data_IF_150693293329
#
_entry.id   IF_150693293329
#
_cell.length_a   1.000
_cell.length_b   1.000
_cell.length_c   1.000
_cell.angle_alpha   90.00
_cell.angle_beta   90.00
_cell.angle_gamma   90.00
#
_symmetry.space_group_name_H-M   'P 1'
#
loop_
_entity.id
_entity.type
_entity.pdbx_description
1 polymer ?
#
# COMPACT_ATOMS: atom_id res chain seq x y z
N UNK A 1 20.07 6.94 -17.42
CA UNK A 1 19.26 7.87 -16.97
C UNK A 1 18.08 6.87 -15.69
N UNK A 2 18.01 7.69 -14.72
CA UNK A 2 17.13 6.76 -13.59
C UNK A 2 16.14 7.97 -13.51
N UNK A 3 14.72 6.87 -13.06
CA UNK A 3 13.53 7.35 -12.87
C UNK A 3 13.24 7.56 -11.45
N UNK A 4 13.15 8.55 -10.68
CA UNK A 4 12.99 8.51 -9.56
C UNK A 4 11.26 9.17 -9.13
N UNK A 5 10.85 8.45 -8.22
CA UNK A 5 9.05 8.48 -7.97
C UNK A 5 9.28 7.98 -6.42
N UNK A 6 8.39 8.19 -6.07
CA UNK A 6 7.78 7.85 -4.59
C UNK A 6 6.44 7.02 -4.95
N UNK A 7 6.06 5.96 -3.67
CA UNK A 7 5.02 4.99 -4.16
C UNK A 7 4.29 5.18 -2.23
N UNK A 8 3.18 5.15 -2.56
CA UNK A 8 2.59 5.04 -1.15
C UNK A 8 1.38 4.47 -1.08
N UNK A 9 0.94 4.57 -0.01
CA UNK A 9 -0.88 3.34 -0.09
C UNK A 9 -1.69 4.05 1.37
N UNK A 10 -2.91 4.12 1.37
CA UNK A 10 -3.56 4.66 2.71
C UNK A 10 -4.32 4.09 2.72
N UNK A 11 -4.76 3.56 3.85
CA UNK A 11 -6.49 3.11 4.57
C UNK A 11 -6.69 4.06 5.67
N UNK A 12 -8.32 4.41 5.54
CA UNK A 12 -8.90 4.47 6.55
C UNK A 12 -9.69 3.36 7.54
N UNK A 13 -9.35 3.22 8.40
CA UNK A 13 -9.28 1.82 9.02
C UNK A 13 -8.38 0.90 8.31
N UNK A 14 -7.57 -0.44 9.00
CA UNK A 14 -7.03 -1.50 9.05
C UNK A 14 -7.44 -2.73 9.54
N UNK A 15 -8.23 -3.12 8.54
CA UNK A 15 -8.87 -3.08 7.23
C UNK A 15 -10.03 -1.35 7.19
N UNK A 16 -9.97 -1.36 5.53
CA UNK A 16 -10.74 -0.32 5.81
C UNK A 16 -10.74 0.55 3.99
N UNK A 17 -11.80 1.40 4.05
CA UNK A 17 -11.42 2.08 2.41
C UNK A 17 -10.07 2.44 2.17
N UNK A 18 -9.36 2.30 0.93
CA UNK A 18 -7.76 2.17 0.75
C UNK A 18 -7.84 2.63 -0.35
N UNK A 19 -6.50 3.15 -0.55
CA UNK A 19 -5.56 3.54 -1.75
C UNK A 19 -4.81 3.69 -1.80
N UNK A 20 -3.71 3.21 -3.09
CA UNK A 20 -2.50 3.46 -3.51
C UNK A 20 -1.94 4.44 -4.63
N UNK A 21 -0.85 5.05 -4.98
CA UNK A 21 -0.05 6.08 -5.19
C UNK A 21 1.00 5.98 -5.94
N UNK A 22 1.50 6.43 -7.06
CA UNK A 22 2.88 6.25 -7.51
C UNK A 22 2.99 7.88 -8.33
N UNK A 23 4.09 8.12 -7.55
CA UNK A 23 3.92 9.57 -8.33
C UNK A 23 5.86 9.96 -8.79
N UNK A 24 5.81 10.53 -9.66
CA UNK A 24 6.78 11.13 -10.39
C UNK A 24 6.76 12.33 -10.86
N UNK A 25 5.36 13.38 -11.40
CA UNK A 25 5.31 14.53 -11.33
C UNK A 25 4.09 15.00 -11.90
N UNK A 26 3.33 15.64 -12.00
CA UNK A 26 1.84 16.37 -11.73
C UNK A 26 1.44 15.69 -13.12
N UNK A 27 2.60 15.38 -14.08
CA UNK A 27 1.70 14.93 -15.41
C UNK A 27 2.12 13.14 -15.49
N UNK A 28 2.72 12.47 -14.51
CA UNK A 28 3.03 11.59 -14.35
C UNK A 28 2.77 10.74 -13.13
N UNK A 29 1.38 10.27 -13.00
CA UNK A 29 1.45 9.72 -11.55
C UNK A 29 0.09 8.71 -11.71
N UNK A 30 -0.04 7.89 -10.99
CA UNK A 30 -1.77 7.21 -10.65
C UNK A 30 -1.76 6.46 -9.58
N UNK A 31 -3.06 6.46 -9.43
CA UNK A 31 -3.62 5.82 -8.32
C UNK A 31 -5.09 5.13 -8.54
N UNK A 32 -5.13 4.56 -7.48
CA UNK A 32 -6.20 3.66 -7.16
C UNK A 32 -6.73 2.77 -5.83
N UNK A 33 -7.31 1.90 -5.60
CA UNK A 33 -7.88 1.60 -4.75
C UNK A 33 -9.08 0.64 -4.10
N UNK A 34 -9.64 0.27 -3.01
CA UNK A 34 -10.81 -0.52 -2.73
C UNK A 34 -11.63 -0.07 -1.57
N UNK A 35 -13.06 -0.71 -1.52
CA UNK A 35 -13.66 -0.47 -0.70
C UNK A 35 -13.25 -0.85 0.71
N UNK A 36 -12.58 -2.05 0.59
CA UNK A 36 -11.98 -2.28 2.02
C UNK A 36 -10.87 -2.99 1.93
N UNK A 37 -9.69 -3.07 2.12
CA UNK A 37 -8.07 -3.32 1.89
C UNK A 37 -7.20 -2.46 3.00
N UNK A 38 -6.18 -3.58 3.67
CA UNK A 38 -5.23 -2.75 4.60
C UNK A 38 -4.11 -1.76 3.71
N UNK A 39 -3.48 -1.20 4.82
CA UNK A 39 -2.73 0.40 4.63
C UNK A 39 -1.17 -0.38 3.55
N UNK A 40 -0.75 -1.54 4.03
CA UNK A 40 0.12 -2.35 3.60
C UNK A 40 -0.07 -3.34 1.67
N UNK A 41 -1.45 -2.96 1.63
CA UNK A 41 -1.78 -3.81 0.61
C UNK A 41 -1.91 -2.75 -0.50
N UNK A 42 -2.42 -1.27 0.10
CA UNK A 42 -1.75 -0.27 -0.64
C UNK A 42 -0.70 0.19 -0.93
N UNK A 43 0.34 -0.04 -0.32
CA UNK A 43 1.92 0.22 -0.46
C UNK A 43 2.44 -0.68 -1.36
N UNK A 44 2.17 -1.87 -1.18
CA UNK A 44 2.75 -3.00 -1.89
C UNK A 44 1.93 -2.70 -3.27
N UNK A 45 0.59 -2.01 -3.86
CA UNK A 45 0.26 -2.07 -4.90
C UNK A 45 0.54 -0.81 -5.64
N UNK A 46 1.20 0.20 -4.83
CA UNK A 46 1.81 1.31 -5.41
C UNK A 46 3.03 1.22 -6.49
N UNK A 47 3.56 0.40 -5.31
CA UNK A 47 4.72 -0.30 -5.83
C UNK A 47 4.57 -1.14 -7.43
N UNK A 48 3.77 -1.94 -7.11
CA UNK A 48 3.62 -3.10 -8.12
C UNK A 48 3.13 -2.39 -9.69
N UNK A 49 2.05 -1.47 -9.43
CA UNK A 49 1.43 -0.30 -10.69
C UNK A 49 2.47 0.27 -11.18
N UNK A 50 3.83 0.82 -10.53
CA UNK A 50 4.65 1.50 -10.95
C UNK A 50 5.57 0.96 -11.71
N UNK A 51 5.85 -0.21 -11.61
CA UNK A 51 6.61 -1.19 -12.54
C UNK A 51 6.12 -2.05 -13.32
N UNK A 52 4.72 -1.86 -13.13
CA UNK A 52 3.74 -2.62 -14.88
C UNK A 52 4.05 -1.15 -15.11
N UNK A 53 3.98 0.12 -15.15
CA UNK A 53 3.29 1.47 -15.88
C UNK A 53 4.58 1.41 -16.59
N UNK A 54 5.69 1.12 -16.23
CA UNK A 54 7.01 1.47 -16.36
C UNK A 54 7.92 0.12 -17.32
N UNK A 55 6.87 -1.14 -17.15
CA UNK A 55 7.45 -2.11 -17.92
C UNK A 55 8.06 -2.17 -19.27
N UNK A 56 7.56 -1.31 -19.77
CA UNK A 56 8.19 -0.93 -21.52
C UNK A 56 9.73 -0.26 -21.24
N UNK A 57 10.05 0.09 -20.21
CA UNK A 57 11.43 1.02 -20.22
C UNK A 57 12.54 0.20 -19.60
N UNK A 58 13.78 0.62 -19.88
CA UNK A 58 14.87 0.27 -19.29
C UNK A 58 15.71 0.56 -18.31
N UNK A 59 15.18 2.27 -18.04
CA UNK A 59 15.88 2.94 -17.45
C UNK A 59 15.78 2.70 -15.70
N UNK A 60 17.39 2.02 -14.75
CA UNK A 60 17.14 2.34 -13.32
C UNK A 60 16.08 3.36 -12.69
N UNK A 61 15.84 3.02 -11.73
CA UNK A 61 14.50 2.91 -10.94
C UNK A 61 14.93 3.41 -9.16
N UNK A 62 15.30 4.84 -9.10
CA UNK A 62 15.10 5.06 -7.66
C UNK A 62 13.86 4.90 -7.09
N UNK A 63 12.76 4.30 -6.10
CA UNK A 63 11.69 4.52 -5.59
C UNK A 63 11.58 4.63 -4.11
N UNK A 64 11.46 5.80 -3.72
CA UNK A 64 10.77 6.22 -2.25
C UNK A 64 9.64 5.84 -1.94
N UNK A 65 9.72 5.14 -0.79
CA UNK A 65 8.84 4.78 0.02
C UNK A 65 8.84 5.01 1.58
N UNK A 66 8.02 5.10 2.28
CA UNK A 66 8.11 5.44 3.92
C UNK A 66 7.59 3.91 4.41
N UNK A 67 7.30 3.27 3.94
CA UNK A 67 7.03 2.01 4.22
C UNK A 67 8.33 1.10 4.24
N UNK A 68 8.58 0.44 5.49
CA UNK A 68 9.82 -0.27 5.68
C UNK A 68 9.23 -1.63 5.47
N UNK A 69 7.76 -1.70 5.61
CA UNK A 69 7.47 -3.00 5.65
C UNK A 69 7.59 -3.34 3.60
N UNK A 70 7.11 -2.67 2.37
CA UNK A 70 7.35 -2.81 1.39
C UNK A 70 8.55 -2.92 1.37
N UNK A 71 9.78 -1.83 2.15
CA UNK A 71 11.55 -1.92 1.32
C UNK A 71 11.87 -3.37 1.96
N UNK A 72 11.73 -4.00 3.33
CA UNK A 72 12.05 -5.18 3.23
C UNK A 72 11.47 -6.42 3.04
N UNK A 73 10.06 -6.12 2.47
CA UNK A 73 9.42 -7.35 1.54
C UNK A 73 10.09 -7.42 0.45
N UNK A 74 10.27 -6.40 -0.20
CA UNK A 74 11.15 -6.51 -1.65
C UNK A 74 12.56 -6.80 -1.37
N UNK A 75 13.22 -6.27 -1.16
CA UNK A 75 14.92 -6.36 -0.93
C UNK A 75 15.71 -7.52 -0.12
N UNK A 76 14.60 -7.96 1.05
CA UNK A 76 15.55 -8.75 2.08
C UNK A 76 14.45 -10.15 2.21
N UNK A 77 13.55 -10.03 2.30
CA UNK A 77 12.63 -11.16 3.07
C UNK A 77 12.54 -11.73 1.51
N UNK A 78 12.07 -11.29 0.22
CA UNK A 78 11.28 -12.25 -0.75
C UNK A 78 12.09 -12.79 -1.41
N UNK A 79 13.63 -12.46 -1.45
CA UNK A 79 14.63 -13.29 -2.10
C UNK A 79 14.72 -14.99 -0.89
N UNK A 80 14.52 -14.99 0.35
CA UNK A 80 14.57 -15.77 1.26
C UNK A 80 12.95 -16.73 0.86
N UNK A 81 12.00 -16.14 1.33
CA UNK A 81 11.23 -16.59 0.97
C UNK A 81 10.76 -17.43 -0.83
N UNK A 82 11.52 -17.14 -1.67
CA UNK A 82 10.87 -17.42 -2.91
C UNK A 82 12.27 -19.23 -2.93
N UNK A 83 13.03 -18.75 -2.04
CA UNK A 83 14.49 -20.30 -1.83
C UNK A 83 13.40 -21.43 -0.92
N UNK A 84 12.48 -20.67 -0.90
CA UNK A 84 11.79 -22.02 0.53
C UNK A 84 10.50 -22.04 0.19
N UNK A 85 10.02 -21.58 -1.69
CA UNK A 85 8.79 -22.59 -1.80
C UNK A 85 7.46 -20.73 -1.07
N UNK A 86 7.73 -20.00 -1.15
CA UNK A 86 7.31 -18.78 -0.42
C UNK A 86 6.76 -18.92 0.84
N UNK A 87 7.54 -19.17 1.54
CA UNK A 87 7.02 -19.54 3.08
C UNK A 87 8.09 -19.37 4.45
N UNK A 88 7.64 -18.43 5.07
CA UNK A 88 8.47 -17.66 6.08
C UNK A 88 9.25 -19.32 6.89
N UNK A 89 10.27 -18.43 7.75
CA UNK A 89 11.07 -19.55 8.60
C UNK A 89 10.53 -20.13 9.71
N UNK A 90 9.26 -19.71 10.12
CA UNK A 90 8.42 -20.58 11.02
C UNK A 90 7.25 -21.12 10.81
N UNK A 91 7.56 -21.12 9.32
CA UNK A 91 6.24 -22.47 8.68
C UNK A 91 5.31 -21.59 8.11
N UNK A 92 4.88 -20.12 8.48
CA UNK A 92 3.67 -19.51 8.60
C UNK A 92 3.88 -19.11 7.02
N UNK A 93 2.61 -18.67 6.52
CA UNK A 93 2.29 -18.43 5.48
C UNK A 93 2.76 -16.45 5.27
N UNK A 94 3.37 -16.17 4.12
CA UNK A 94 3.66 -14.98 3.80
C UNK A 94 2.70 -13.97 3.85
N UNK A 95 2.44 -13.11 4.23
CA UNK A 95 1.35 -12.50 4.42
C UNK A 95 1.21 -11.48 2.76
N UNK A 96 0.08 -11.19 2.02
CA UNK A 96 0.07 -10.66 0.80
C UNK A 96 1.17 -11.39 -0.08
N UNK A 97 0.83 -12.31 -0.28
CA UNK A 97 1.70 -13.75 -1.07
C UNK A 97 1.31 -13.09 -2.69
N UNK A 98 0.19 -13.21 -2.94
CA UNK A 98 -0.11 -12.75 -4.54
C UNK A 98 0.66 -11.51 -5.16
N UNK A 99 0.21 -10.52 -4.20
CA UNK A 99 0.93 -8.98 -4.85
C UNK A 99 2.69 -9.14 -4.34
N UNK A 100 3.15 -9.87 -3.51
CA UNK A 100 4.49 -10.16 -3.62
C UNK A 100 4.93 -11.04 -4.94
N UNK A 101 4.22 -12.10 -5.46
CA UNK A 101 4.49 -12.66 -6.09
C UNK A 101 4.30 -11.84 -7.90
N UNK A 102 3.07 -11.11 -7.79
CA UNK A 102 3.36 -9.83 -9.13
C UNK A 102 4.79 -8.44 -8.89
N UNK A 103 4.58 -8.69 -7.64
CA UNK A 103 5.73 -7.54 -7.70
C UNK A 103 7.34 -8.25 -8.40
N UNK A 104 7.20 -9.63 -7.64
CA UNK A 104 8.26 -10.33 -8.11
C UNK A 104 8.73 -10.82 -9.83
N UNK A 105 7.81 -10.72 -10.02
CA UNK A 105 7.62 -10.69 -11.89
C UNK A 105 7.70 -9.60 -12.63
N UNK A 106 7.26 -8.48 -12.04
CA UNK A 106 7.13 -7.27 -12.64
C UNK A 106 8.43 -6.75 -12.07
N UNK A 107 9.40 -7.14 -11.61
CA UNK A 107 10.84 -6.45 -11.59
C UNK A 107 11.78 -7.37 -11.77
N UNK A 108 11.45 -8.48 -12.62
CA UNK A 108 12.53 -9.17 -13.47
C UNK A 108 13.30 -8.41 -14.63
N UNK A 109 14.47 -8.24 -14.36
CA UNK A 109 15.38 -7.84 -15.77
C UNK A 109 15.39 -6.26 -15.38
N UNK A 110 14.96 -5.20 -14.21
CA UNK A 110 14.79 -3.84 -14.22
C UNK A 110 15.75 -3.65 -12.71
N UNK A 111 16.86 -2.41 -13.42
CA UNK A 111 17.80 -2.08 -12.07
C UNK A 111 16.68 -1.46 -11.05
N UNK A 112 16.93 -1.48 -10.22
CA UNK A 112 16.21 -0.79 -9.09
C UNK A 112 16.75 -0.52 -7.66
N UNK A 113 16.67 0.99 -7.07
CA UNK A 113 16.67 0.90 -5.51
C UNK A 113 15.77 1.65 -4.94
N UNK A 114 15.56 0.83 -3.99
CA UNK A 114 14.88 1.98 -2.49
C UNK A 114 15.33 2.88 -1.80
N UNK A 115 14.80 4.38 -1.75
CA UNK A 115 15.21 5.05 -0.87
C UNK A 115 13.79 5.06 0.28
N UNK A 116 14.36 4.65 1.74
CA UNK A 116 13.32 4.67 3.06
C UNK A 116 13.47 6.61 3.14
N UNK A 117 12.49 6.65 3.29
CA UNK A 117 12.06 8.57 3.57
C UNK A 117 11.32 8.41 4.68
N UNK A 118 11.35 9.45 5.60
CA UNK A 118 10.25 9.47 6.96
C UNK A 118 9.30 10.08 6.52
N UNK A 119 8.10 9.43 6.33
CA UNK A 119 6.23 9.77 6.68
C UNK A 119 6.38 11.32 6.91
N UNK A 120 5.52 12.16 6.63
CA UNK A 120 5.26 13.11 7.00
C UNK A 120 6.01 14.52 7.31
N UNK A 121 7.45 14.32 6.66
CA UNK A 121 8.66 15.50 6.14
C UNK A 121 9.05 15.65 5.24
N UNK A 122 9.30 17.01 4.40
CA UNK A 122 10.35 16.84 3.33
C UNK A 122 10.92 16.06 2.90
N UNK A 123 9.65 15.31 1.78
CA UNK A 123 9.90 14.50 0.91
C UNK A 123 8.74 15.43 -0.18
N UNK A 124 8.87 15.62 -1.13
CA UNK A 124 7.64 16.23 -1.86
C UNK A 124 7.22 15.10 -2.91
N UNK A 125 8.02 14.42 -3.84
CA UNK A 125 7.64 13.32 -4.63
C UNK A 125 6.96 12.19 -3.45
N UNK A 126 6.91 12.03 -2.32
CA UNK A 126 6.15 11.12 -1.30
C UNK A 126 5.01 11.72 -0.54
N UNK A 127 4.96 12.75 -0.19
CA UNK A 127 3.84 13.60 0.30
C UNK A 127 3.03 13.89 -1.24
N UNK A 128 3.30 14.04 -2.06
CA UNK A 128 2.50 14.19 -3.09
C UNK A 128 1.92 12.59 -3.46
N UNK A 129 2.00 11.47 -2.60
CA UNK A 129 2.02 10.39 -3.35
C UNK A 129 1.03 9.66 -2.12
N UNK A 130 1.58 10.42 -1.01
CA UNK A 130 0.64 10.04 0.36
C UNK A 130 -1.15 10.93 -0.22
N UNK A 131 -0.58 12.04 -0.38
CA UNK A 131 -2.23 12.91 -0.86
C UNK A 131 -3.01 12.38 -1.83
N UNK A 132 -2.30 11.52 -3.00
CA UNK A 132 -3.24 10.69 -3.92
C UNK A 132 -3.46 9.59 -3.58
N UNK A 133 -3.18 8.56 -2.51
CA UNK A 133 -3.05 7.31 -2.49
C UNK A 133 -4.60 7.78 -1.05
N UNK A 134 -4.52 8.58 -0.19
CA UNK A 134 -5.57 9.43 0.65
C UNK A 134 -6.50 9.67 0.36
N UNK A 135 -6.48 10.50 -0.92
CA UNK A 135 -7.17 11.31 -1.81
C UNK A 135 -8.85 9.89 -2.40
N UNK A 136 -7.89 8.90 -2.82
CA UNK A 136 -8.57 7.69 -2.90
C UNK A 136 -9.23 6.99 -1.90
N UNK A 137 -8.71 6.60 -0.93
CA UNK A 137 -9.14 5.93 0.01
C UNK A 137 -10.59 6.97 0.90
N UNK A 138 -10.58 8.08 0.90
CA UNK A 138 -11.35 8.92 1.13
C UNK A 138 -12.49 9.08 0.27
N UNK A 139 -11.87 9.01 -0.83
CA UNK A 139 -13.25 9.43 -2.57
C UNK A 139 -13.80 7.43 -2.07
N UNK A 140 -13.17 6.10 -1.80
CA UNK A 140 -14.09 5.39 -1.75
C UNK A 140 -14.97 5.50 -0.16
N UNK A 141 -14.31 5.84 0.45
CA UNK A 141 -15.68 6.39 2.00
C UNK A 141 -16.70 6.88 1.91
N UNK A 142 -16.45 7.84 0.82
CA UNK A 142 -17.58 8.85 0.51
C UNK A 142 -18.34 8.31 -0.83
N UNK A 143 -18.14 7.64 -1.26
CA UNK A 143 -18.68 7.03 -2.23
C UNK A 143 -18.33 7.86 -3.64
N UNK A 144 -17.31 8.65 -3.79
CA UNK A 144 -17.21 9.53 -4.88
C UNK A 144 -16.77 8.88 -5.83
N UNK A 145 -15.98 9.83 -6.92
CA UNK A 145 -15.44 9.60 -8.03
C UNK A 145 -13.69 9.08 -7.86
N UNK A 146 -13.20 8.24 -8.27
CA UNK A 146 -11.76 7.60 -8.05
C UNK A 146 -10.82 8.21 -8.47
N UNK A 147 -10.29 9.20 -7.77
CA UNK A 147 -9.00 9.79 -8.57
C UNK A 147 -7.91 8.30 -9.44
N UNK A 148 -7.66 8.72 -10.21
CA UNK A 148 -6.61 7.68 -10.71
C UNK A 148 -5.69 8.06 -11.93
N UNK A 149 -5.03 9.78 -12.10
CA UNK A 149 -4.29 10.28 -12.37
C UNK A 149 -3.93 10.06 -14.23
N UNK A 150 -3.14 11.04 -14.71
CA UNK A 150 -3.02 10.57 -16.35
C UNK A 150 -2.16 9.22 -16.28
N UNK A 151 -1.49 8.56 -15.11
CA UNK A 151 -0.72 7.95 -16.06
C UNK A 151 0.74 7.83 -16.36
N UNK A 152 1.44 7.03 -16.72
CA UNK A 152 2.86 7.20 -17.05
C UNK A 152 2.42 7.83 -18.49
N UNK A 153 3.19 8.89 -18.58
CA UNK A 153 3.92 9.89 -19.75
C UNK A 153 5.08 10.45 -19.59
N UNK A 154 5.64 10.70 -20.08
CA UNK A 154 6.83 11.61 -21.07
C UNK A 154 7.02 12.43 -22.03
N UNK A 155 6.96 13.36 -21.94
CA UNK A 155 7.53 14.69 -22.38
C UNK A 155 8.02 14.18 -23.88
N UNK A 156 7.23 13.87 -25.45
CA UNK A 156 7.79 13.24 -26.14
C UNK A 156 7.62 11.96 -26.77
N UNK A 157 6.50 11.33 -26.18
CA UNK A 157 6.10 10.07 -27.11
C UNK A 157 4.31 10.72 -26.90
N UNK A 158 4.00 10.60 -28.15
CA UNK A 158 2.22 10.64 -28.56
C UNK A 158 1.35 9.67 -27.80
N UNK A 159 0.77 10.04 -27.00
CA UNK A 159 0.05 9.77 -26.38
C UNK A 159 -0.91 8.34 -27.47
N UNK A 160 -0.42 6.90 -26.82
CA UNK A 160 -1.13 5.95 -27.27
C UNK A 160 -2.66 5.42 -26.68
N UNK A 161 -3.67 6.00 -27.38
CA UNK A 161 -5.07 6.11 -26.82
C UNK A 161 -5.18 4.68 -26.14
N UNK A 162 -5.62 4.77 -24.80
CA UNK A 162 -6.10 3.50 -24.11
C UNK A 162 -7.06 3.10 -25.20
N UNK A 163 -6.89 1.99 -25.83
CA UNK A 163 -7.62 1.85 -26.90
C UNK A 163 -9.41 1.32 -26.04
N UNK A 164 -10.40 1.29 -25.98
CA UNK A 164 -11.75 0.95 -25.61
C UNK A 164 -11.61 -0.21 -25.13
N UNK A 165 -12.07 -0.40 -23.82
CA UNK A 165 -12.65 -1.59 -23.28
C UNK A 165 -13.81 -2.51 -24.64
N UNK A 166 -13.47 -3.53 -25.27
CA UNK A 166 -13.73 -4.10 -25.86
C UNK A 166 -15.79 -4.58 -25.06
N UNK A 167 -16.98 -3.86 -25.22
CA UNK A 167 -17.54 -4.30 -25.23
C UNK A 167 -18.00 -6.10 -24.95
N UNK A 168 -18.61 -6.55 -24.03
CA UNK A 168 -18.92 -7.66 -24.43
C UNK A 168 -19.94 -8.61 -25.09
N UNK A 169 -19.21 -9.21 -26.03
CA UNK A 169 -20.14 -9.87 -27.14
C UNK A 169 -21.16 -10.70 -26.34
N UNK A 170 -22.96 -11.13 -26.91
CA UNK A 170 -23.61 -11.51 -26.24
C UNK A 170 -22.93 -13.78 -26.50
N UNK A 171 -22.33 -13.82 -26.42
CA UNK A 171 -22.14 -15.44 -26.38
C UNK A 171 -21.36 -16.26 -25.66
N UNK A 172 -20.85 -15.75 -24.37
CA UNK A 172 -20.30 -16.81 -23.41
C UNK A 172 -20.96 -17.35 -22.88
N UNK A 173 -20.99 -18.94 -22.29
CA UNK A 173 -22.00 -19.77 -21.29
C UNK A 173 -21.51 -19.06 -19.85
N UNK A 174 -22.67 -18.80 -19.11
CA UNK A 174 -22.43 -18.29 -17.61
C UNK A 174 -21.37 -19.21 -16.89
N UNK A 175 -20.59 -18.38 -15.69
CA UNK A 175 -20.04 -19.41 -14.80
C UNK A 175 -20.83 -20.20 -13.88
N UNK A 176 -21.07 -20.98 -13.54
CA UNK A 176 -21.81 -21.95 -12.98
C UNK A 176 -21.97 -21.14 -11.45
N UNK A 177 -23.09 -21.22 -10.95
CA UNK A 177 -23.45 -21.35 -9.70
C UNK A 177 -22.74 -20.80 -8.45
N UNK A 178 -23.78 -19.95 -7.63
CA UNK A 178 -22.51 -19.24 -6.37
C UNK A 178 -22.04 -20.24 -5.84
N UNK A 179 -20.95 -20.40 -4.84
CA UNK A 179 -20.97 -21.41 -4.30
C UNK A 179 -21.61 -20.95 -2.79
N UNK A 180 -22.30 -22.26 -1.86
CA UNK A 180 -22.84 -22.16 -0.52
C UNK A 180 -22.11 -21.32 0.04
N UNK A 181 -22.57 -20.36 0.46
CA UNK A 181 -22.43 -19.23 1.62
C UNK A 181 -22.18 -19.96 2.49
N UNK A 182 -20.66 -20.26 3.23
CA UNK A 182 -20.77 -20.93 4.67
C UNK A 182 -20.35 -20.29 5.60
N UNK A 183 -21.63 -20.46 6.46
CA UNK A 183 -21.43 -18.97 7.61
C UNK A 183 -20.65 -19.23 8.74
N UNK A 184 -19.51 -20.33 8.73
CA UNK A 184 -19.08 -21.00 9.88
C UNK A 184 -17.64 -19.79 9.74
N UNK A 185 -17.72 -19.49 8.67
CA UNK A 185 -16.10 -18.24 8.45
C UNK A 185 -16.09 -17.33 9.16
N UNK A 186 -17.30 -16.68 9.39
CA UNK A 186 -17.85 -15.65 9.80
C UNK A 186 -18.21 -16.09 11.75
N UNK A 187 -17.81 -16.59 12.19
CA UNK A 187 -18.08 -17.03 13.49
C UNK A 187 -17.01 -15.60 14.47
N UNK A 188 -18.04 -14.80 14.48
CA UNK A 188 -17.55 -13.96 15.51
C UNK A 188 -17.76 -14.79 17.32
N UNK A 189 -17.37 -15.59 17.73
CA UNK A 189 -17.22 -16.56 18.68
C UNK A 189 -15.90 -16.82 19.39
N UNK A 190 -14.75 -16.69 18.70
CA UNK A 190 -13.72 -16.42 18.93
C UNK A 190 -13.62 -15.41 20.08
N UNK A 191 -12.83 -15.72 21.24
CA UNK A 191 -12.84 -14.95 22.18
C UNK A 191 -11.59 -14.07 21.93
N UNK A 192 -12.22 -12.64 21.95
CA UNK A 192 -10.98 -11.68 21.87
C UNK A 192 -9.48 -11.31 22.74
N UNK A 193 -8.73 -12.09 22.32
CA UNK A 193 -7.59 -12.06 22.94
C UNK A 193 -7.38 -11.22 23.54
N UNK A 194 -7.31 -10.00 24.66
CA UNK A 194 -6.70 -8.71 24.78
C UNK A 194 -4.93 -9.14 24.95
N UNK A 195 -4.13 -8.68 24.17
CA UNK A 195 -2.86 -8.91 24.07
C UNK A 195 -2.59 -7.40 25.08
N UNK A 196 -2.01 -7.80 26.14
CA UNK A 196 -0.88 -6.65 27.49
C UNK A 196 0.33 -6.30 26.69
N UNK A 197 0.34 -5.37 26.04
CA UNK A 197 1.40 -4.50 25.55
C UNK A 197 2.12 -3.61 26.27
N UNK A 198 3.45 -4.18 26.51
CA UNK A 198 4.42 -2.87 27.07
C UNK A 198 5.10 -2.57 26.58
N UNK A 199 4.78 -0.97 26.66
CA UNK A 199 5.92 -0.16 25.86
C UNK A 199 6.80 0.44 27.28
N UNK A 200 8.59 0.34 26.80
CA UNK A 200 9.34 0.95 28.00
C UNK A 200 9.36 2.85 26.97
N UNK A 201 9.32 3.80 27.51
CA UNK A 201 8.91 5.26 27.24
C UNK A 201 10.75 5.95 27.96
N UNK A 202 11.40 6.30 27.43
CA UNK A 202 12.64 7.35 27.67
C UNK A 202 11.45 8.29 28.78
N UNK A 203 12.34 9.06 29.66
CA UNK A 203 12.19 10.01 30.73
C UNK A 203 11.54 11.27 30.11
N UNK A 204 12.07 11.39 29.00
CA UNK A 204 11.58 12.55 27.98
C UNK A 204 10.27 12.40 27.43
N UNK A 205 10.14 11.20 27.07
CA UNK A 205 8.67 10.53 26.17
C UNK A 205 7.42 10.49 27.52
N UNK A 206 7.98 10.21 28.41
CA UNK A 206 7.25 10.09 29.56
C UNK A 206 6.65 11.63 29.93
N UNK A 207 7.26 12.62 30.02
CA UNK A 207 7.52 13.69 30.31
C UNK A 207 6.26 14.59 29.48
N UNK A 208 6.73 14.51 28.41
CA UNK A 208 5.81 14.76 27.34
C UNK A 208 4.50 14.80 27.26
N UNK A 209 3.86 12.95 27.68
CA UNK A 209 3.11 12.46 27.61
C UNK A 209 2.26 12.91 28.93
N UNK A 210 2.43 13.25 30.09
CA UNK A 210 2.36 13.76 31.21
C UNK A 210 1.69 15.03 30.79
N UNK A 211 1.87 16.05 30.39
CA UNK A 211 1.95 17.00 29.81
C UNK A 211 0.97 16.99 28.89
N UNK A 212 0.60 16.52 27.87
CA UNK A 212 -0.32 15.92 27.03
C UNK A 212 -1.87 15.45 28.02
N UNK A 213 -1.53 14.85 28.89
CA UNK A 213 -3.04 14.00 29.36
C UNK A 213 -3.22 15.27 30.19
N UNK A 214 -2.17 15.64 30.98
CA UNK A 214 -2.76 16.90 31.99
C UNK A 214 -3.84 17.83 30.82
N UNK A 215 -2.92 18.79 30.30
CA UNK A 215 -3.33 19.96 29.21
C UNK A 215 -5.02 19.28 28.61
N UNK A 216 -5.19 17.81 28.57
CA UNK A 216 -6.28 17.22 27.98
C UNK A 216 -7.29 16.79 29.16
N UNK A 217 -6.84 16.84 30.43
CA UNK A 217 -7.81 16.79 31.40
C UNK A 217 -7.94 14.76 31.34
N UNK A 218 -7.07 14.42 30.92
CA UNK A 218 -7.59 12.77 30.47
C UNK A 218 -6.01 11.89 31.12
N UNK A 219 -6.09 11.06 31.08
CA UNK A 219 -5.41 9.75 32.11
C UNK A 219 -4.11 9.57 30.97
N UNK A 220 -2.89 9.04 31.67
CA UNK A 220 -1.94 9.05 30.85
C UNK A 220 -1.42 8.14 29.54
N UNK A 221 -2.54 6.83 30.60
CA UNK A 221 -2.81 5.68 29.92
C UNK A 221 -4.07 6.05 28.36
N UNK A 222 -4.43 6.72 28.29
CA UNK A 222 -5.85 7.17 27.28
C UNK A 222 -4.87 8.07 26.26
N UNK A 223 -3.87 8.86 27.04
CA UNK A 223 -3.21 9.92 26.15
C UNK A 223 -2.09 8.62 25.46
N UNK A 224 -1.43 7.61 25.81
CA UNK A 224 -1.10 6.99 25.52
C UNK A 224 -1.82 5.69 24.11
N UNK A 225 -2.86 5.41 24.61
CA UNK A 225 -4.43 4.49 23.44
C UNK A 225 -4.39 5.39 22.47
N UNK A 226 -4.00 6.86 22.30
CA UNK A 226 -4.52 8.06 21.10
C UNK A 226 -2.89 7.45 20.26
N UNK A 227 -1.82 7.63 20.55
CA UNK A 227 -0.91 7.28 19.90
C UNK A 227 -0.45 6.07 19.24
N UNK A 228 -1.38 4.81 19.41
CA UNK A 228 -1.29 3.43 19.07
C UNK A 228 -2.44 3.37 18.22
#
# INVERSE_FOLDING_TARGET
>A
MTIIAAADGSALGNPGPAGWAWYVNDGCWAAGGWKHATNNQGELTAVLEFFRSTAHLSEDVLLLCDSQYVINSVTKWMPGWKKKGWRKSDGKPVLNLELLQEIDEAIVGRNYRFEWVRGHTNHPLNEAADTRARAVSEAYQRGAAIPAGPGWFRSGQTRAALAPIPKPEPNQPEPNQPEPFQPELFSLDAPLELIDVTVALSADVHARLLERAKNRGISVEDALRDLI
#
